data_IF_524160784510
#
_entry.id   IF_524160784510
#
_cell.length_a   1.000
_cell.length_b   1.000
_cell.length_c   1.000
_cell.angle_alpha   90.00
_cell.angle_beta   90.00
_cell.angle_gamma   90.00
#
_symmetry.space_group_name_H-M   'P 1'
#
loop_
_entity.id
_entity.type
_entity.pdbx_description
1 polymer ?
#
# COMPACT_ATOMS: atom_id res chain seq x y z
N UNK A 1 -43.83 -7.70 22.37
CA UNK A 1 -43.40 -7.97 21.21
C UNK A 1 -42.66 -8.21 20.20
N UNK A 2 -41.51 -8.68 20.06
CA UNK A 2 -40.43 -7.94 19.18
C UNK A 2 -40.96 -8.06 18.11
N UNK A 3 -40.81 -6.87 17.05
CA UNK A 3 -41.28 -6.97 15.64
C UNK A 3 -39.65 -7.60 14.76
N UNK A 4 -40.18 -8.63 13.85
CA UNK A 4 -39.28 -9.44 13.60
C UNK A 4 -39.67 -8.97 12.04
N UNK A 5 -38.22 -8.68 10.97
CA UNK A 5 -38.38 -8.00 9.12
C UNK A 5 -38.16 -9.24 9.38
N UNK A 6 -37.98 -10.33 8.01
CA UNK A 6 -38.03 -11.42 7.21
C UNK A 6 -37.40 -10.83 5.97
N UNK A 7 -36.46 -10.21 5.66
CA UNK A 7 -36.12 -10.01 3.96
C UNK A 7 -35.04 -11.06 3.55
N UNK A 8 -34.89 -11.60 2.57
CA UNK A 8 -33.37 -12.00 1.93
C UNK A 8 -32.46 -11.49 1.50
N UNK A 9 -33.31 -10.19 0.83
CA UNK A 9 -32.33 -9.30 0.66
C UNK A 9 -33.08 -7.81 0.43
N UNK A 10 -31.56 -7.14 1.06
CA UNK A 10 -32.47 -5.69 1.45
C UNK A 10 -31.47 -4.77 -0.14
N UNK A 11 -32.60 -4.06 -0.49
CA UNK A 11 -31.97 -3.41 -1.78
C UNK A 11 -32.25 -1.79 -1.93
N UNK A 12 -31.15 -0.77 -2.70
CA UNK A 12 -31.67 0.49 -2.63
C UNK A 12 -32.86 1.22 -3.68
N UNK A 13 -32.85 2.17 -3.54
CA UNK A 13 -33.92 2.42 -4.81
C UNK A 13 -33.79 2.23 -6.24
N UNK A 14 -32.87 2.07 -6.56
CA UNK A 14 -32.43 1.94 -7.96
C UNK A 14 -32.33 0.45 -7.98
N UNK A 15 -32.59 -0.65 -6.98
CA UNK A 15 -33.13 -1.79 -7.08
C UNK A 15 -31.71 -2.92 -7.12
N UNK A 16 -30.36 -1.94 -6.79
CA UNK A 16 -28.95 -2.84 -6.16
C UNK A 16 -29.41 -3.14 -5.13
N UNK A 17 -28.86 -4.33 -4.54
CA UNK A 17 -28.74 -4.99 -3.75
C UNK A 17 -27.72 -4.34 -3.01
N UNK A 18 -27.97 -4.44 -1.40
CA UNK A 18 -27.50 -3.69 -0.35
C UNK A 18 -26.62 -5.01 0.39
N UNK A 19 -27.76 -6.01 1.09
CA UNK A 19 -27.37 -6.90 1.94
C UNK A 19 -27.97 -7.97 0.92
N UNK A 20 -27.64 -9.22 0.87
CA UNK A 20 -27.83 -10.38 0.38
C UNK A 20 -28.00 -11.69 1.74
N UNK A 21 -29.20 -12.54 2.43
CA UNK A 21 -28.60 -13.45 2.94
C UNK A 21 -28.91 -14.76 1.78
N UNK A 22 -27.89 -15.60 2.16
CA UNK A 22 -27.68 -17.17 1.80
C UNK A 22 -28.62 -17.93 2.08
N UNK A 23 -29.78 -17.79 3.69
CA UNK A 23 -30.85 -18.71 3.78
C UNK A 23 -30.03 -19.40 5.09
N UNK A 24 -28.83 -19.24 5.46
CA UNK A 24 -28.18 -19.88 6.09
C UNK A 24 -27.83 -18.97 7.41
N UNK A 25 -27.51 -17.41 7.38
CA UNK A 25 -27.38 -17.08 8.19
C UNK A 25 -25.97 -16.00 7.77
N UNK A 26 -25.58 -16.19 6.63
CA UNK A 26 -24.58 -15.53 6.23
C UNK A 26 -24.80 -14.67 5.57
N UNK A 27 -24.24 -13.42 5.66
CA UNK A 27 -24.63 -12.19 4.73
C UNK A 27 -23.50 -11.74 3.87
N UNK A 28 -24.02 -11.59 3.06
CA UNK A 28 -23.20 -10.63 1.46
C UNK A 28 -23.58 -9.38 1.71
N UNK A 29 -22.63 -8.54 1.64
CA UNK A 29 -23.09 -7.38 1.47
C UNK A 29 -22.54 -7.45 -0.22
N UNK A 30 -23.24 -6.35 -0.72
CA UNK A 30 -22.79 -5.60 -2.19
C UNK A 30 -21.49 -4.74 -1.73
N UNK A 31 -20.02 -4.75 -2.05
CA UNK A 31 -18.96 -3.98 -1.19
C UNK A 31 -19.19 -2.86 -0.37
N UNK A 32 -18.93 -3.54 0.77
CA UNK A 32 -18.19 -2.67 1.48
C UNK A 32 -16.63 -2.25 1.21
N UNK A 33 -16.92 -1.16 0.76
CA UNK A 33 -15.76 -0.74 -0.36
C UNK A 33 -15.01 -0.19 0.47
N UNK A 34 -13.83 -0.88 0.58
CA UNK A 34 -12.71 -1.02 1.38
C UNK A 34 -11.77 -1.25 0.51
N UNK A 35 -11.22 0.10 -0.21
CA UNK A 35 -9.87 0.02 -1.04
C UNK A 35 -8.58 -0.83 -0.76
N UNK A 36 -8.17 -1.44 -1.20
CA UNK A 36 -6.92 -1.87 -0.58
C UNK A 36 -5.98 -2.11 -1.88
N UNK A 37 -4.56 -1.87 -1.54
CA UNK A 37 -3.21 -2.85 -2.56
C UNK A 37 -2.64 -3.12 -1.65
N UNK A 38 -1.85 -4.15 -2.18
CA UNK A 38 -0.81 -4.82 -2.23
C UNK A 38 0.03 -5.12 -2.99
N UNK A 39 1.66 -4.08 -3.22
CA UNK A 39 2.45 -4.62 -4.03
C UNK A 39 4.18 -4.99 -3.78
N UNK A 40 4.69 -5.68 -4.57
CA UNK A 40 5.57 -6.24 -3.61
C UNK A 40 6.78 -6.38 -5.10
N UNK A 41 7.78 -6.66 -5.03
CA UNK A 41 9.58 -6.31 -5.61
C UNK A 41 9.69 -8.04 -6.27
N UNK A 42 8.88 -9.19 -6.50
CA UNK A 42 8.83 -9.96 -6.85
C UNK A 42 9.48 -10.25 -8.84
N UNK A 43 10.52 -11.29 -8.06
CA UNK A 43 11.56 -11.01 -9.74
C UNK A 43 12.05 -9.32 -10.55
N UNK A 44 11.67 -8.50 -9.85
CA UNK A 44 12.01 -6.94 -10.34
C UNK A 44 13.37 -6.37 -9.70
N UNK A 45 14.35 -6.32 -10.73
CA UNK A 45 15.42 -5.53 -10.22
C UNK A 45 15.42 -3.75 -10.15
N UNK A 46 15.61 -3.59 -9.03
CA UNK A 46 15.11 -1.79 -8.80
C UNK A 46 16.97 -1.39 -8.14
N UNK A 47 17.40 -0.72 -8.70
CA UNK A 47 18.87 0.18 -8.62
C UNK A 47 18.30 1.83 -7.91
N UNK A 48 19.01 1.46 -6.56
CA UNK A 48 18.66 3.10 -5.87
C UNK A 48 20.08 3.86 -6.26
N UNK A 49 20.09 4.98 -6.88
CA UNK A 49 21.75 5.64 -6.67
C UNK A 49 21.91 6.13 -4.95
N UNK A 50 22.99 6.36 -4.78
CA UNK A 50 24.18 6.51 -3.32
C UNK A 50 23.53 7.79 -3.59
N UNK A 51 23.01 8.11 -2.14
CA UNK A 51 22.60 9.76 -1.45
C UNK A 51 21.25 9.85 -2.37
N UNK A 52 20.40 9.35 -2.86
CA UNK A 52 19.81 10.18 -3.50
C UNK A 52 17.95 9.19 -3.08
N UNK A 53 17.46 10.39 -3.14
CA UNK A 53 16.10 10.15 -2.57
C UNK A 53 15.49 9.92 -4.02
N UNK A 54 14.89 8.16 -4.29
CA UNK A 54 14.64 7.57 -5.36
C UNK A 54 12.86 6.80 -4.96
N UNK A 55 12.29 7.24 -5.88
CA UNK A 55 11.01 7.05 -6.38
C UNK A 55 11.10 4.70 -6.37
N UNK A 56 10.49 4.19 -5.22
CA UNK A 56 10.14 2.79 -5.69
C UNK A 56 8.82 2.64 -6.27
N UNK A 57 9.44 2.19 -7.46
CA UNK A 57 7.54 1.56 -8.71
C UNK A 57 8.08 0.23 -8.67
N UNK A 58 7.30 -0.69 -7.83
CA UNK A 58 6.76 -2.44 -7.67
C UNK A 58 5.89 -2.46 -8.55
N UNK A 59 5.84 -4.07 -8.98
CA UNK A 59 5.29 -3.83 -10.48
C UNK A 59 4.57 -5.65 -10.16
N UNK A 60 4.61 -5.98 -9.11
CA UNK A 60 4.18 -7.05 -8.82
C UNK A 60 2.54 -6.71 -7.84
N UNK A 61 1.38 -6.80 -8.49
CA UNK A 61 0.61 -7.05 -7.68
C UNK A 61 -0.40 -7.97 -7.06
N UNK A 62 -0.79 -8.33 -5.82
CA UNK A 62 -0.52 -9.10 -5.40
C UNK A 62 -2.25 -8.90 -4.60
N UNK A 63 -2.57 -7.73 -4.56
CA UNK A 63 -4.64 -7.27 -4.15
C UNK A 63 -3.75 -5.82 -5.05
N UNK A 64 -5.28 -5.18 -5.39
CA UNK A 64 -5.54 -4.66 -5.94
C UNK A 64 -7.10 -4.36 -6.00
N UNK A 65 -7.53 -4.13 -5.14
CA UNK A 65 -9.62 -4.54 -5.11
C UNK A 65 -10.28 -3.14 -5.87
N UNK A 66 -9.77 -2.35 -6.58
CA UNK A 66 -10.26 -0.85 -7.27
C UNK A 66 -9.30 -0.91 -8.48
N UNK A 67 -8.25 -1.81 -9.30
CA UNK A 67 -7.11 -1.25 -10.38
C UNK A 67 -6.96 0.21 -9.77
N UNK A 68 -6.29 0.94 -8.91
CA UNK A 68 -6.21 2.23 -8.07
C UNK A 68 -4.77 2.37 -7.99
N UNK A 69 -3.70 1.28 -7.62
CA UNK A 69 -2.67 1.07 -8.00
C UNK A 69 -1.72 1.45 -10.07
N UNK A 70 -0.91 1.66 -9.95
CA UNK A 70 -0.06 2.61 -11.27
C UNK A 70 0.64 1.40 -11.69
N UNK A 71 0.95 0.77 -11.98
CA UNK A 71 2.28 0.25 -11.64
C UNK A 71 3.42 0.39 -12.80
N UNK A 72 3.20 1.69 -13.94
CA UNK A 72 3.84 2.28 -14.28
C UNK A 72 4.16 3.52 -13.62
N UNK A 73 3.30 3.78 -12.64
CA UNK A 73 3.91 5.12 -12.53
C UNK A 73 4.02 5.20 -10.53
N UNK A 74 4.15 3.63 -9.97
CA UNK A 74 3.83 3.53 -8.63
C UNK A 74 2.86 4.59 -7.68
N UNK A 75 2.09 5.18 -8.43
CA UNK A 75 0.94 5.80 -7.30
C UNK A 75 -0.19 4.52 -7.04
N UNK A 76 -0.74 4.74 -5.53
CA UNK A 76 -2.32 4.27 -5.55
C UNK A 76 -3.25 5.66 -5.30
N UNK A 77 -3.83 5.67 -6.22
CA UNK A 77 -5.06 6.86 -6.63
C UNK A 77 -6.35 6.29 -6.10
N UNK A 78 -6.82 6.11 -4.91
CA UNK A 78 -8.02 5.62 -4.60
C UNK A 78 -9.08 5.91 -5.16
N UNK A 79 -9.89 5.42 -5.36
CA UNK A 79 -11.67 6.03 -6.05
C UNK A 79 -12.80 6.57 -4.87
N UNK A 80 -12.04 6.02 -3.95
CA UNK A 80 -13.20 6.41 -2.27
C UNK A 80 -12.85 7.02 -1.49
N UNK A 81 -12.67 8.65 -0.91
CA UNK A 81 -12.43 9.32 0.01
C UNK A 81 -12.73 8.35 1.29
N UNK A 82 -11.51 8.94 2.60
CA UNK A 82 -11.49 8.25 3.55
C UNK A 82 -10.23 8.59 3.97
N UNK A 83 -10.05 7.70 5.35
CA UNK A 83 -8.74 7.64 6.25
C UNK A 83 -8.21 6.46 5.87
N UNK A 84 -7.17 5.88 5.07
CA UNK A 84 -6.17 5.02 5.04
C UNK A 84 -5.07 4.54 5.97
N UNK A 85 -4.77 3.52 6.16
CA UNK A 85 -3.88 3.12 6.65
C UNK A 85 -2.71 2.59 5.45
N UNK A 86 -1.40 2.96 5.22
CA UNK A 86 -0.47 2.55 4.98
C UNK A 86 1.19 2.64 5.28
N UNK A 87 0.91 1.34 4.82
CA UNK A 87 2.59 1.19 5.26
C UNK A 87 3.31 0.23 3.92
N UNK A 88 5.00 0.18 3.84
CA UNK A 88 5.68 -0.25 2.97
C UNK A 88 7.08 -0.67 4.32
N UNK A 89 7.92 -1.82 3.16
CA UNK A 89 9.37 -2.37 3.81
C UNK A 89 10.32 -1.83 2.45
N UNK A 90 11.20 -1.97 3.06
CA UNK A 90 12.42 -1.72 2.20
C UNK A 90 13.80 -2.42 2.33
N UNK A 91 14.40 -3.38 1.70
CA UNK A 91 15.58 -3.79 2.04
C UNK A 91 16.58 -4.42 1.00
N UNK A 92 17.61 -3.59 1.04
CA UNK A 92 18.32 -3.37 -0.16
C UNK A 92 19.44 -4.83 0.20
N UNK A 93 19.52 -5.42 -1.47
CA UNK A 93 20.80 -6.63 -1.61
C UNK A 93 22.04 -6.42 -1.70
N UNK A 94 22.63 -5.41 -0.21
CA UNK A 94 23.98 -5.60 0.00
C UNK A 94 24.80 -6.05 1.10
N UNK A 95 25.79 -6.71 0.70
CA UNK A 95 26.75 -7.15 2.28
C UNK A 95 27.64 -6.00 2.60
N UNK A 96 27.46 -4.96 3.25
CA UNK A 96 28.29 -4.14 3.70
C UNK A 96 27.16 -2.85 4.63
N UNK A 97 28.27 -2.12 4.83
CA UNK A 97 27.67 -0.74 5.78
C UNK A 97 26.86 0.23 5.67
N UNK A 98 26.07 1.04 5.41
CA UNK A 98 25.27 1.65 4.89
C UNK A 98 24.63 3.39 6.28
N UNK A 99 25.66 4.13 5.77
CA UNK A 99 26.09 4.94 6.58
C UNK A 99 24.15 5.49 7.00
N UNK A 100 23.00 5.48 6.14
CA UNK A 100 21.87 5.83 5.84
C UNK A 100 21.18 5.00 4.85
N UNK A 101 20.20 4.80 5.13
CA UNK A 101 19.03 4.34 4.91
C UNK A 101 17.75 4.98 5.36
N UNK A 102 17.01 4.97 4.47
CA UNK A 102 15.70 5.45 4.51
C UNK A 102 14.32 5.15 3.54
N UNK A 103 13.56 5.14 4.34
CA UNK A 103 11.99 4.63 3.74
C UNK A 103 10.67 5.89 4.09
N UNK A 104 10.27 6.58 2.60
CA UNK A 104 9.34 7.78 2.96
C UNK A 104 8.31 7.10 2.98
N UNK A 105 7.08 7.08 3.17
CA UNK A 105 5.60 7.13 2.62
C UNK A 105 4.93 8.45 2.20
N UNK A 106 4.51 9.09 1.16
CA UNK A 106 4.30 10.23 1.19
C UNK A 106 2.90 10.41 0.11
N UNK A 107 1.91 11.61 0.30
CA UNK A 107 1.20 11.65 -0.48
C UNK A 107 1.34 13.63 -1.39
N UNK A 108 0.97 12.67 -2.49
CA UNK A 108 0.70 14.09 -3.71
C UNK A 108 2.53 14.00 -3.73
N UNK A 109 3.48 13.50 -3.85
CA UNK A 109 5.16 13.56 -3.45
C UNK A 109 5.45 14.83 -2.73
N UNK A 110 4.83 14.88 -2.01
CA UNK A 110 5.49 16.51 -0.80
C UNK A 110 5.24 16.32 0.53
N UNK A 111 3.77 16.12 0.49
CA UNK A 111 3.59 15.49 2.33
C UNK A 111 4.49 14.09 3.07
N UNK A 112 4.85 14.23 3.84
CA UNK A 112 5.74 13.19 4.49
C UNK A 112 4.33 12.31 5.16
N UNK A 113 3.80 11.08 5.13
CA UNK A 113 2.95 10.37 5.82
C UNK A 113 3.83 9.90 6.97
N UNK A 114 4.63 9.04 6.77
CA UNK A 114 6.08 8.61 7.88
C UNK A 114 7.17 8.59 7.13
N UNK A 115 8.34 8.67 7.81
CA UNK A 115 9.67 8.10 7.20
C UNK A 115 10.23 7.60 8.58
N UNK A 116 11.06 6.53 7.79
CA UNK A 116 11.63 5.76 8.88
C UNK A 116 13.38 6.26 8.88
N UNK A 117 14.25 6.08 9.18
CA UNK A 117 15.99 6.15 9.26
C UNK A 117 16.58 5.63 9.77
N UNK A 118 17.35 4.90 9.74
CA UNK A 118 18.38 3.74 9.97
C UNK A 118 19.97 3.90 9.61
N UNK A 119 20.59 4.14 10.66
CA UNK A 119 22.05 4.24 10.54
C UNK A 119 23.18 3.34 10.53
N UNK A 120 24.12 2.84 10.42
CA UNK A 120 25.16 2.19 10.43
C UNK A 120 24.67 0.70 10.95
N UNK A 121 24.13 0.28 9.66
CA UNK A 121 23.37 -1.42 9.78
C UNK A 121 24.01 -1.78 8.44
N UNK A 122 24.03 -3.30 8.78
CA UNK A 122 24.70 -4.06 7.81
C UNK A 122 23.67 -4.98 7.88
N UNK A 123 22.65 -5.27 6.29
CA UNK A 123 21.65 -6.14 6.34
C UNK A 123 19.92 -5.69 6.90
N UNK A 124 19.86 -4.73 6.55
CA UNK A 124 18.02 -4.44 7.44
C UNK A 124 17.10 -4.71 6.83
N UNK A 125 16.12 -4.44 6.71
CA UNK A 125 14.82 -3.91 6.36
C UNK A 125 14.10 -3.02 7.06
N UNK A 126 14.01 -1.93 6.50
CA UNK A 126 13.93 -0.65 6.97
C UNK A 126 11.74 -0.70 7.01
N UNK A 127 11.27 -0.16 7.93
CA UNK A 127 9.64 -0.41 7.79
C UNK A 127 8.98 0.89 7.70
N UNK A 128 8.09 1.82 7.02
CA UNK A 128 7.61 2.48 7.48
C UNK A 128 5.55 2.51 7.43
N UNK A 129 5.18 2.92 8.66
CA UNK A 129 3.52 3.08 8.12
C UNK A 129 3.00 3.93 9.10
N UNK A 130 1.83 4.73 8.79
CA UNK A 130 1.11 5.77 9.14
C UNK A 130 -0.67 5.96 8.30
N UNK A 131 -1.10 6.57 8.60
CA UNK A 131 -2.37 7.13 8.32
C UNK A 131 -2.41 8.35 7.67
N UNK A 132 -3.27 8.49 6.42
CA UNK A 132 -3.87 9.44 5.80
C UNK A 132 -4.98 9.69 5.36
N UNK A 133 -5.45 11.16 4.95
CA UNK A 133 -6.79 11.06 4.54
C UNK A 133 -6.60 11.50 3.23
N UNK A 134 -7.52 10.66 2.00
CA UNK A 134 -7.19 11.22 0.81
C UNK A 134 -8.82 11.33 0.16
N UNK A 135 -8.73 11.77 -0.73
CA UNK A 135 -9.90 12.47 -1.23
C UNK A 135 -10.76 11.90 -1.63
N UNK A 136 -10.55 10.14 -2.46
CA UNK A 136 -10.85 9.38 -3.62
C UNK A 136 -11.44 9.88 -4.98
N UNK A 137 -10.28 10.70 -5.52
CA UNK A 137 -10.02 11.18 -6.80
C UNK A 137 -8.96 11.56 -7.38
N UNK A 138 -8.00 12.74 -6.55
CA UNK A 138 -6.62 12.81 -6.80
C UNK A 138 -5.54 12.79 -5.84
N UNK A 139 -6.22 12.65 -4.84
CA UNK A 139 -4.87 12.26 -3.80
C UNK A 139 -4.56 11.10 -4.11
N UNK A 140 -2.72 10.60 -4.09
CA UNK A 140 -2.29 9.53 -4.41
C UNK A 140 -0.97 9.34 -3.26
N UNK A 141 -0.80 8.35 -3.17
CA UNK A 141 0.16 7.83 -2.29
C UNK A 141 1.54 6.92 -2.92
N UNK A 142 2.75 7.26 -2.41
CA UNK A 142 3.66 6.92 -3.05
C UNK A 142 4.98 6.53 -2.15
N UNK A 143 5.68 5.82 -2.25
CA UNK A 143 7.04 4.87 -1.41
C UNK A 143 8.31 5.28 -2.16
N UNK A 144 9.09 6.02 -1.23
CA UNK A 144 10.65 6.39 -1.38
C UNK A 144 11.64 5.49 -0.69
N UNK A 145 12.75 5.51 -1.23
CA UNK A 145 13.67 5.02 -0.55
C UNK A 145 15.27 5.79 -0.51
N UNK A 146 15.98 5.94 0.41
CA UNK A 146 17.46 6.55 -0.29
C UNK A 146 18.48 5.62 0.91
N UNK A 147 19.54 5.45 0.27
CA UNK A 147 20.78 4.70 0.63
C UNK A 147 21.89 5.54 0.95
N UNK A 148 22.91 5.32 1.31
CA UNK A 148 24.17 5.85 1.32
C UNK A 148 25.32 5.05 2.18
N UNK A 149 25.39 4.67 0.82
CA UNK A 149 27.16 3.19 0.14
C UNK A 149 27.63 3.37 -0.04
N UNK A 150 28.48 4.46 -0.42
CA UNK A 150 29.22 4.89 -1.18
C UNK A 150 28.99 4.63 -2.57
N UNK A 151 28.30 3.78 -3.36
CA UNK A 151 27.49 3.54 -4.42
C UNK A 151 26.36 3.08 -4.45
N UNK A 152 25.78 2.95 -6.08
CA UNK A 152 24.53 2.64 -6.39
C UNK A 152 24.27 1.01 -5.93
N UNK A 153 22.88 0.78 -5.30
CA UNK A 153 22.31 -0.41 -4.75
C UNK A 153 21.52 -1.10 -4.94
N UNK A 154 21.12 -2.29 -5.19
CA UNK A 154 19.80 -2.57 -6.10
C UNK A 154 18.79 -3.29 -4.14
N UNK A 155 17.62 -3.02 -4.74
CA UNK A 155 16.70 -3.59 -3.39
C UNK A 155 16.79 -5.27 -3.94
N UNK A 156 16.53 -5.78 -2.58
CA UNK A 156 16.78 -7.50 -2.64
C UNK A 156 16.01 -7.81 -3.38
N UNK A 157 15.60 -8.66 -4.39
CA UNK A 157 15.03 -8.84 -5.24
C UNK A 157 14.45 -10.46 -4.78
N UNK A 158 13.93 -10.53 -4.06
CA UNK A 158 12.64 -12.27 -3.19
C UNK A 158 11.98 -12.29 -4.00
N UNK A 159 12.33 -14.39 -4.51
CA UNK A 159 11.29 -14.38 -5.40
C UNK A 159 9.65 -14.51 -5.25
N UNK A 160 9.64 -14.11 -3.44
CA UNK A 160 8.46 -14.67 -2.57
C UNK A 160 8.15 -13.32 -2.17
N UNK A 161 8.79 -11.67 -2.59
CA UNK A 161 8.15 -10.26 -2.37
C UNK A 161 8.39 -10.36 -1.26
N UNK A 162 8.59 -10.88 -0.36
CA UNK A 162 8.40 -10.44 0.94
C UNK A 162 9.34 -9.69 2.24
N UNK A 163 10.49 -8.67 1.37
CA UNK A 163 11.31 -7.85 1.95
C UNK A 163 11.00 -6.47 0.99
N UNK A 164 10.41 -6.78 0.18
CA UNK A 164 10.23 -5.08 -0.96
C UNK A 164 8.82 -4.96 -0.99
N UNK A 165 7.96 -4.31 -0.10
CA UNK A 165 6.44 -4.39 -0.31
C UNK A 165 5.78 -2.76 -0.20
N UNK A 166 5.09 -2.58 -0.75
CA UNK A 166 3.88 -0.99 -0.64
C UNK A 166 2.37 -1.55 -0.64
N UNK A 167 1.70 -1.24 0.44
CA UNK A 167 0.20 -1.40 0.42
C UNK A 167 -0.35 -0.21 1.24
N UNK A 168 -1.95 -0.09 1.37
CA UNK A 168 -2.43 0.51 1.93
C UNK A 168 -3.68 -0.04 2.11
N UNK A 169 -4.78 0.32 2.83
CA UNK A 169 -6.38 -0.33 2.91
C UNK A 169 -7.25 1.22 3.95
N UNK A 170 -8.54 1.44 3.48
CA UNK A 170 -9.04 2.44 4.04
C UNK A 170 -9.42 1.32 5.41
N UNK A 171 -9.65 2.45 6.72
CA UNK A 171 -9.75 2.40 7.91
C UNK A 171 -10.96 2.75 8.19
N UNK A 172 -11.46 4.01 7.52
CA UNK A 172 -12.73 4.80 7.90
C UNK A 172 -13.05 5.86 6.73
N UNK A 173 -13.94 6.79 7.29
CA UNK A 173 -14.36 7.59 6.74
C UNK A 173 -14.14 9.09 6.72
#
# INVERSE_FOLDING_TARGET
MASIIKANQLQDFGGNSILTSDGAGNLTTQKINYPAFHVNVDGQTISIANSTVTKVILTNEIVDTDNAYDTSTGKFTPQVAGKYFVYGAITYDKTGDFDDLQIRLRKNNSSSISEALDRNHYYTTINAYGTVDLNGSTDYIEIYTKQSAGAASNLMNNQDGSRNYFGAYRIGS
#
